data_IF_412374946498
#
_entry.id   IF_412374946498
#
_cell.length_a   1.000
_cell.length_b   1.000
_cell.length_c   1.000
_cell.angle_alpha   90.00
_cell.angle_beta   90.00
_cell.angle_gamma   90.00
#
_symmetry.space_group_name_H-M   'P 1'
#
loop_
_entity.id
_entity.type
_entity.pdbx_description
1 polymer ?
#
# COMPACT_ATOMS: atom_id res chain seq x y z
N UNK A 1 15.17 2.12 23.91
CA UNK A 1 13.68 2.82 22.97
C UNK A 1 12.46 1.86 22.85
N UNK A 2 11.75 2.96 23.31
CA UNK A 2 9.94 1.86 23.36
C UNK A 2 9.86 1.90 21.69
N UNK A 3 9.13 0.70 21.87
CA UNK A 3 9.14 0.12 20.46
C UNK A 3 7.66 1.02 19.86
N UNK A 4 8.40 1.31 18.56
CA UNK A 4 7.29 2.60 17.90
C UNK A 4 5.79 1.71 17.48
N UNK A 5 4.76 2.59 17.37
CA UNK A 5 3.80 1.96 17.07
C UNK A 5 3.70 2.31 14.88
N UNK A 6 3.10 1.22 14.45
CA UNK A 6 2.64 0.99 12.99
C UNK A 6 1.46 1.36 12.76
N UNK A 7 1.12 2.06 11.90
CA UNK A 7 -0.41 2.74 11.45
C UNK A 7 -0.11 2.58 9.91
N UNK A 8 -0.59 1.57 9.05
CA UNK A 8 -0.72 1.15 7.69
C UNK A 8 -2.03 1.89 7.31
N UNK A 9 -2.33 2.94 6.23
CA UNK A 9 -2.93 3.49 5.52
C UNK A 9 -3.34 3.39 4.30
N UNK A 10 -4.19 2.44 3.51
CA UNK A 10 -4.45 2.34 2.49
C UNK A 10 -5.88 2.84 1.66
N UNK A 11 -5.85 3.51 0.90
CA UNK A 11 -6.97 4.24 0.14
C UNK A 11 -7.12 3.39 -1.13
N UNK A 12 -8.51 3.01 -1.92
CA UNK A 12 -8.79 2.37 -2.48
C UNK A 12 -8.95 3.07 -4.29
N UNK A 13 -8.33 3.17 -5.10
CA UNK A 13 -8.30 3.86 -6.81
C UNK A 13 -8.67 5.20 -6.27
N UNK A 14 -7.35 5.93 -5.30
CA UNK A 14 -7.49 7.52 -5.09
C UNK A 14 -6.51 8.30 -6.03
N UNK A 15 -5.10 7.47 -6.32
CA UNK A 15 -4.54 7.93 -7.83
C UNK A 15 -3.61 8.85 -6.90
N UNK A 16 -3.40 9.62 -7.47
CA UNK A 16 -2.58 11.03 -6.87
C UNK A 16 -3.66 12.08 -7.10
N UNK A 17 -4.92 12.21 -6.80
CA UNK A 17 -5.80 13.18 -7.04
C UNK A 17 -6.18 13.87 -5.19
N UNK A 18 -5.34 14.13 -4.75
CA UNK A 18 -5.08 14.70 -3.15
C UNK A 18 -4.37 15.90 -3.69
N UNK A 19 -4.52 17.05 -2.70
CA UNK A 19 -3.68 17.93 -2.05
C UNK A 19 -2.48 17.87 -2.52
N UNK A 20 -1.75 17.05 -1.57
CA UNK A 20 -0.14 16.86 -1.50
C UNK A 20 0.58 16.76 -3.16
N UNK A 21 -0.19 16.34 -4.04
CA UNK A 21 0.33 16.34 -5.35
C UNK A 21 -0.62 17.22 -6.54
N UNK A 22 -0.77 18.51 -5.92
CA UNK A 22 -1.34 19.67 -6.56
C UNK A 22 -2.66 19.66 -7.50
N UNK A 23 -3.66 18.54 -6.60
CA UNK A 23 -4.75 18.84 -7.02
C UNK A 23 -5.95 19.43 -5.76
N UNK A 24 -6.60 20.42 -6.95
CA UNK A 24 -7.78 21.40 -6.21
C UNK A 24 -8.75 20.37 -5.30
N UNK A 25 -8.54 19.40 -4.55
CA UNK A 25 -9.74 18.68 -3.70
C UNK A 25 -9.06 19.10 -2.03
N UNK A 26 -9.79 19.72 -2.01
CA UNK A 26 -9.62 19.89 0.39
C UNK A 26 -9.23 18.38 0.91
N UNK A 27 -8.10 18.23 1.34
CA UNK A 27 -7.70 17.40 1.77
C UNK A 27 -6.75 17.73 2.77
N UNK A 28 -6.86 18.34 3.79
CA UNK A 28 -6.34 18.98 4.65
C UNK A 28 -5.42 18.22 6.05
N UNK A 29 -5.94 16.78 6.22
CA UNK A 29 -5.56 15.83 6.83
C UNK A 29 -4.59 15.12 6.59
N UNK A 30 -4.65 15.19 5.02
CA UNK A 30 -3.42 14.08 4.63
C UNK A 30 -2.97 15.84 3.81
N UNK A 31 -2.48 16.71 3.45
CA UNK A 31 -1.51 17.66 3.91
C UNK A 31 -0.82 17.70 4.89
N UNK A 32 -1.50 17.82 5.78
CA UNK A 32 -0.40 17.85 7.49
C UNK A 32 0.10 16.89 7.35
N UNK A 33 -0.21 15.36 7.14
CA UNK A 33 0.35 14.31 7.41
C UNK A 33 1.76 14.46 6.25
N UNK A 34 1.33 14.78 5.05
CA UNK A 34 2.89 14.99 4.04
C UNK A 34 3.38 16.41 4.48
N UNK A 35 3.26 17.55 5.00
CA UNK A 35 3.76 18.70 5.52
C UNK A 35 4.84 18.16 7.04
N UNK A 36 4.21 17.32 7.66
CA UNK A 36 5.24 16.67 8.85
C UNK A 36 5.63 15.48 8.37
N UNK A 37 6.01 14.72 7.24
CA UNK A 37 6.15 13.60 7.04
C UNK A 37 6.75 13.75 5.85
N UNK A 38 7.50 12.87 4.23
CA UNK A 38 7.63 12.32 3.64
C UNK A 38 7.24 12.21 2.61
N UNK A 39 6.73 13.24 1.41
CA UNK A 39 6.09 12.88 0.46
C UNK A 39 6.57 12.06 -0.89
N UNK A 40 6.44 10.94 -0.94
CA UNK A 40 7.16 10.84 -2.41
C UNK A 40 6.39 11.13 -3.88
N UNK A 41 6.97 11.61 -4.59
CA UNK A 41 6.43 12.30 -5.98
C UNK A 41 6.01 10.90 -7.29
N UNK A 42 7.05 9.57 -7.08
CA UNK A 42 7.52 8.69 -7.89
C UNK A 42 7.41 7.29 -6.98
N UNK A 43 6.25 7.22 -6.56
CA UNK A 43 5.71 5.98 -6.07
C UNK A 43 5.18 5.04 -7.29
N UNK A 44 5.30 4.27 -7.06
CA UNK A 44 4.56 2.98 -8.01
C UNK A 44 3.79 1.89 -7.43
N UNK A 45 2.58 1.19 -7.66
CA UNK A 45 2.42 0.15 -7.59
C UNK A 45 3.00 -1.55 -8.09
N UNK A 46 3.35 -2.05 -7.69
CA UNK A 46 4.05 -3.12 -8.44
C UNK A 46 2.98 -3.90 -9.70
N UNK A 47 1.68 -3.76 -9.35
CA UNK A 47 1.07 -4.50 -10.26
C UNK A 47 -0.27 -3.18 -10.00
N UNK A 48 -1.42 -2.91 -11.29
CA UNK A 48 -2.25 -1.79 -11.93
C UNK A 48 -3.96 -2.74 -11.13
N UNK A 49 -3.56 -3.93 -10.28
CA UNK A 49 -5.00 -4.52 -10.32
C UNK A 49 -4.56 -4.93 -8.51
N UNK A 50 -6.16 -4.58 -8.18
CA UNK A 50 -6.12 -4.35 -6.82
C UNK A 50 -5.10 -5.72 -5.62
N UNK A 51 -5.48 -7.06 -5.81
CA UNK A 51 -5.56 -7.65 -5.28
C UNK A 51 -3.81 -7.95 -5.04
N UNK A 52 -2.71 -8.03 -6.59
CA UNK A 52 -1.38 -7.94 -6.73
C UNK A 52 -0.83 -6.76 -5.90
N UNK A 53 -1.52 -6.27 -6.40
CA UNK A 53 -0.76 -4.61 -5.59
C UNK A 53 -0.82 -4.41 -4.42
N UNK A 54 -1.67 -4.90 -3.90
CA UNK A 54 -2.11 -5.43 -2.05
C UNK A 54 -0.87 -6.35 -1.75
N UNK A 55 -1.28 -7.31 -2.11
CA UNK A 55 0.32 -8.50 -2.31
C UNK A 55 1.59 -8.13 -2.09
N UNK A 56 1.69 -7.40 -3.45
CA UNK A 56 3.10 -6.89 -3.41
C UNK A 56 3.56 -5.98 -1.93
N UNK A 57 2.99 -5.04 -1.85
CA UNK A 57 3.06 -4.02 -0.54
C UNK A 57 3.10 -5.08 0.64
N UNK A 58 2.27 -5.37 0.94
CA UNK A 58 2.18 -6.30 2.61
C UNK A 58 3.30 -7.98 2.40
N UNK A 59 3.96 -7.94 1.31
CA UNK A 59 4.66 -9.32 1.19
C UNK A 59 6.15 -8.94 1.18
N UNK A 60 5.99 -7.71 0.34
CA UNK A 60 7.68 -7.33 -0.37
C UNK A 60 7.99 -7.86 -1.50
N UNK A 61 7.02 -8.85 -2.24
CA UNK A 61 7.22 -9.54 -3.21
C UNK A 61 6.71 -9.02 -4.53
N UNK A 62 7.49 -9.40 -5.38
CA UNK A 62 6.13 -9.04 -6.78
C UNK A 62 5.39 -10.10 -6.79
N UNK A 63 3.94 -10.26 -7.39
CA UNK A 63 3.14 -10.51 -7.35
C UNK A 63 3.01 -12.57 -8.20
N UNK A 64 3.82 -12.63 -8.97
CA UNK A 64 4.11 -13.96 -9.28
C UNK A 64 4.95 -14.66 -8.41
N UNK A 65 5.56 -14.14 -7.81
CA UNK A 65 6.92 -14.80 -6.85
C UNK A 65 5.78 -15.09 -5.32
N UNK A 66 4.67 -13.84 -5.08
CA UNK A 66 3.63 -14.18 -3.93
C UNK A 66 2.35 -15.28 -4.36
N UNK A 67 2.33 -15.60 -5.51
CA UNK A 67 1.29 -16.52 -6.01
C UNK A 67 -0.15 -15.49 -6.01
N UNK A 68 -0.28 -13.83 -5.91
CA UNK A 68 -1.17 -13.20 -6.17
C UNK A 68 -1.22 -12.66 -7.99
N UNK A 69 -1.40 -13.72 -8.65
CA UNK A 69 -1.70 -13.29 -10.31
C UNK A 69 -2.71 -12.34 -10.34
N UNK A 70 -3.83 -12.63 -9.99
CA UNK A 70 -5.01 -12.05 -9.82
C UNK A 70 -5.58 -11.65 -9.19
N UNK A 71 -6.74 -11.53 -9.13
CA UNK A 71 -7.81 -10.74 -7.80
C UNK A 71 -8.61 -11.92 -7.48
N UNK A 72 -8.56 -11.74 -5.53
CA UNK A 72 -8.62 -12.88 -4.85
C UNK A 72 -9.83 -13.18 -4.77
N UNK A 73 -11.07 -12.67 -5.21
CA UNK A 73 -12.65 -12.91 -6.10
C UNK A 73 -12.68 -14.12 -7.16
N UNK A 74 -11.80 -14.29 -7.73
CA UNK A 74 -11.56 -14.92 -8.91
C UNK A 74 -10.72 -16.17 -8.53
N UNK A 75 -10.67 -17.03 -7.39
CA UNK A 75 -10.05 -18.11 -6.47
C UNK A 75 -8.21 -17.86 -6.34
N UNK A 76 -7.54 -16.44 -6.93
CA UNK A 76 -5.79 -16.14 -6.60
C UNK A 76 -6.02 -15.90 -5.25
N UNK A 77 -4.97 -16.84 -4.89
CA UNK A 77 -3.82 -16.58 -3.60
C UNK A 77 -3.02 -17.01 -3.07
N UNK A 78 -2.25 -16.32 -2.24
CA UNK A 78 -1.20 -16.08 -1.68
C UNK A 78 -0.34 -17.70 -1.74
N UNK A 79 0.80 -17.82 -2.05
CA UNK A 79 1.95 -18.97 -1.79
C UNK A 79 2.07 -19.53 -0.24
N UNK A 80 2.12 -17.99 0.13
CA UNK A 80 2.24 -18.48 1.57
C UNK A 80 2.18 -17.26 2.61
N UNK A 81 0.98 -17.48 3.44
CA UNK A 81 0.43 -15.91 4.01
C UNK A 81 1.46 -15.55 5.41
N UNK A 82 1.72 -16.48 5.59
CA UNK A 82 3.09 -16.17 7.01
C UNK A 82 3.81 -15.17 6.50
N UNK A 83 3.85 -15.05 4.98
CA UNK A 83 5.11 -14.09 4.47
C UNK A 83 4.62 -12.51 4.69
N UNK A 84 2.95 -12.28 4.97
CA UNK A 84 2.45 -10.98 5.68
C UNK A 84 3.26 -10.36 6.21
N UNK A 85 3.05 -8.72 6.35
CA UNK A 85 3.89 -8.19 7.05
C UNK A 85 3.33 -7.75 8.10
N UNK A 86 2.41 -8.39 9.01
CA UNK A 86 1.18 -8.60 10.16
C UNK A 86 2.53 -10.04 10.92
N UNK A 87 2.99 -10.56 10.34
CA UNK A 87 3.84 -11.61 10.71
C UNK A 87 5.74 -10.87 11.31
N UNK A 88 6.05 -9.64 10.48
CA UNK A 88 7.09 -9.13 11.06
C UNK A 88 7.19 -8.06 11.54
N UNK A 89 5.64 -7.63 11.84
CA UNK A 89 5.36 -5.95 12.69
C UNK A 89 5.19 -6.72 13.91
N UNK A 90 5.30 -8.27 14.65
CA UNK A 90 5.00 -8.44 15.66
C UNK A 90 5.51 -8.65 16.78
#
# INVERSE_FOLDING_TARGET
MNRPNILYIHSHDTGRYVQPYGHAIATPNIQRLADEGILFRRAFSAAPTCSPSRAALLTGQCAHSSGMLGLAHRGFCLNDVRQHLVHTLR
#
